data_IF_056757009963
#
_entry.id   IF_056757009963
#
_cell.length_a   1.000
_cell.length_b   1.000
_cell.length_c   1.000
_cell.angle_alpha   90.00
_cell.angle_beta   90.00
_cell.angle_gamma   90.00
#
_symmetry.space_group_name_H-M   'P 1'
#
loop_
_entity.id
_entity.type
_entity.pdbx_description
1 polymer ?
#
# COMPACT_ATOMS: atom_id res chain seq x y z
N UNK A 1 1.25 4.02 9.22
CA UNK A 1 2.55 4.19 9.40
C UNK A 1 3.65 3.95 10.65
N UNK A 2 3.90 2.79 10.96
CA UNK A 2 5.17 3.36 12.09
C UNK A 2 6.36 3.23 11.72
N UNK A 3 7.83 4.02 12.93
CA UNK A 3 9.05 4.38 12.93
C UNK A 3 9.91 3.01 12.41
N UNK A 4 9.44 2.07 12.72
CA UNK A 4 10.10 0.79 12.50
C UNK A 4 10.23 0.28 11.27
N UNK A 5 8.91 0.45 10.36
CA UNK A 5 8.57 0.01 9.12
C UNK A 5 9.32 1.14 7.91
N UNK A 6 9.63 2.55 8.22
CA UNK A 6 9.97 3.15 7.95
C UNK A 6 11.49 2.92 7.55
N UNK A 7 12.26 2.90 8.81
CA UNK A 7 13.65 2.08 8.84
C UNK A 7 13.89 0.81 7.95
N UNK A 8 12.99 -0.54 7.96
CA UNK A 8 12.52 -1.60 7.41
C UNK A 8 12.80 -1.28 5.95
N UNK A 9 11.94 -0.69 5.20
CA UNK A 9 11.86 0.27 3.98
C UNK A 9 13.48 0.80 3.18
N UNK A 10 13.56 1.29 4.32
CA UNK A 10 15.03 1.89 3.98
C UNK A 10 16.43 1.18 3.59
N UNK A 11 16.30 -0.15 4.89
CA UNK A 11 17.29 -1.00 4.59
C UNK A 11 16.91 -1.65 3.86
N UNK A 12 16.48 -1.99 2.46
CA UNK A 12 15.90 -2.65 1.37
C UNK A 12 16.31 -2.12 0.21
N UNK A 13 16.40 -0.57 0.32
CA UNK A 13 16.96 0.16 -0.65
C UNK A 13 18.01 0.09 -0.86
N UNK A 14 19.08 0.71 -2.18
CA UNK A 14 20.41 0.71 -2.23
C UNK A 14 20.99 1.50 -1.94
N UNK A 15 22.22 1.74 -1.52
CA UNK A 15 23.06 2.56 -0.84
C UNK A 15 22.70 4.78 -1.88
N UNK A 16 22.56 4.40 -2.98
CA UNK A 16 22.12 5.14 -3.35
C UNK A 16 20.70 4.90 -4.34
N UNK A 17 19.57 5.90 -4.29
CA UNK A 17 18.63 6.26 -4.73
C UNK A 17 17.74 7.26 -4.87
N UNK A 18 17.04 7.51 -5.39
CA UNK A 18 16.51 8.85 -5.80
C UNK A 18 15.12 9.24 -4.75
N UNK A 19 15.05 10.06 -4.16
CA UNK A 19 13.74 10.98 -3.26
C UNK A 19 12.36 9.82 -3.44
N UNK A 20 11.92 10.33 -4.57
CA UNK A 20 10.93 9.57 -5.36
C UNK A 20 10.45 7.87 -5.12
N UNK A 21 11.82 7.44 -5.14
CA UNK A 21 11.52 5.66 -5.00
C UNK A 21 11.40 5.36 -3.37
N UNK A 22 11.65 6.20 -2.42
CA UNK A 22 11.32 5.98 -0.77
C UNK A 22 10.32 6.52 -0.67
N UNK A 23 9.42 7.82 -1.49
CA UNK A 23 8.48 8.16 -1.47
C UNK A 23 7.19 6.89 -1.78
N UNK A 24 7.16 6.87 -3.00
CA UNK A 24 6.47 6.07 -3.71
C UNK A 24 6.77 4.57 -3.13
N UNK A 25 7.48 3.75 -2.60
CA UNK A 25 7.44 2.50 -1.43
C UNK A 25 7.04 2.77 -0.23
N UNK A 26 6.79 3.99 0.17
CA UNK A 26 5.89 4.56 1.57
C UNK A 26 4.58 4.25 1.33
N UNK A 27 4.48 5.09 0.49
CA UNK A 27 3.03 5.22 0.03
C UNK A 27 2.29 4.05 -0.37
N UNK A 28 2.83 3.28 -0.99
CA UNK A 28 2.53 1.55 -1.48
C UNK A 28 2.30 0.92 0.08
N UNK A 29 3.53 1.16 0.89
CA UNK A 29 3.13 0.19 2.09
C UNK A 29 2.06 0.95 3.36
N UNK A 30 2.25 2.16 2.74
CA UNK A 30 0.52 2.67 3.60
C UNK A 30 -0.44 1.80 3.61
N UNK A 31 -0.63 2.05 1.93
CA UNK A 31 -1.75 1.81 1.39
C UNK A 31 -2.03 0.22 1.80
N UNK A 32 -1.09 -0.40 1.29
CA UNK A 32 -1.52 -1.95 1.65
C UNK A 32 -1.64 -2.00 3.31
N UNK A 33 -1.30 -1.27 3.90
CA UNK A 33 -1.56 -1.69 5.53
C UNK A 33 -3.30 -0.94 5.74
N UNK A 34 -3.60 0.27 5.15
CA UNK A 34 -4.93 0.33 4.79
C UNK A 34 -6.19 -0.26 4.44
N UNK A 35 -5.28 -0.91 3.11
CA UNK A 35 -6.20 -2.65 2.68
C UNK A 35 -6.50 -3.63 3.43
N UNK A 36 -5.37 -4.21 4.47
CA UNK A 36 -5.39 -5.22 5.71
C UNK A 36 -6.51 -4.65 6.55
N UNK A 37 -6.52 -3.03 6.99
CA UNK A 37 -7.27 -3.18 7.74
C UNK A 37 -8.70 -2.82 7.12
N UNK A 38 -9.37 -2.50 6.60
CA UNK A 38 -10.14 -2.40 5.41
C UNK A 38 -10.98 -4.19 5.73
N UNK A 39 -9.88 -5.03 5.71
CA UNK A 39 -10.30 -6.32 5.44
C UNK A 39 -10.52 -6.98 6.87
N UNK A 40 -10.50 -6.42 7.35
CA UNK A 40 -10.68 -6.63 9.05
C UNK A 40 -11.63 -6.09 9.67
N UNK A 41 -11.99 -4.83 8.51
CA UNK A 41 -12.79 -4.16 9.30
C UNK A 41 -14.03 -4.74 8.55
N UNK A 42 -13.83 -5.66 7.06
CA UNK A 42 -15.34 -6.08 6.58
C UNK A 42 -15.42 -5.21 5.56
N UNK A 43 -14.59 -4.12 5.47
CA UNK A 43 -15.01 -2.87 4.07
C UNK A 43 -14.13 -4.16 2.78
N UNK A 44 -14.67 -5.03 2.30
CA UNK A 44 -14.80 -6.22 0.94
C UNK A 44 -15.60 -5.85 0.03
N UNK A 45 -15.60 -5.96 -1.00
CA UNK A 45 -16.36 -6.45 -2.01
C UNK A 45 -16.32 -7.44 -2.58
N UNK A 46 -17.18 -8.55 -3.09
CA UNK A 46 -16.98 -9.45 -4.05
C UNK A 46 -16.20 -9.31 -5.36
N UNK A 47 -15.79 -10.26 -5.76
CA UNK A 47 -14.91 -10.17 -7.35
C UNK A 47 -16.15 -9.82 -7.87
N UNK A 48 -17.24 -10.20 -8.03
CA UNK A 48 -17.92 -9.69 -8.91
C UNK A 48 -18.86 -8.43 -8.89
N UNK A 49 -18.91 -7.68 -7.86
CA UNK A 49 -19.06 -6.56 -7.77
C UNK A 49 -17.77 -5.29 -7.85
N UNK A 50 -17.01 -6.18 -7.83
CA UNK A 50 -15.88 -5.65 -8.43
C UNK A 50 -15.61 -5.31 -9.91
N UNK A 51 -15.90 -6.76 -10.80
CA UNK A 51 -16.07 -6.15 -12.20
C UNK A 51 -17.21 -5.06 -12.63
N UNK A 52 -18.54 -5.20 -11.52
CA UNK A 52 -19.16 -3.84 -12.16
C UNK A 52 -18.75 -2.27 -11.82
N UNK A 53 -17.78 -2.34 -10.86
CA UNK A 53 -17.63 -1.15 -10.53
C UNK A 53 -16.56 -0.47 -11.55
N UNK A 54 -15.51 -1.55 -11.74
CA UNK A 54 -14.10 -1.48 -12.91
C UNK A 54 -15.27 -1.18 -14.19
N UNK A 55 -16.04 -1.75 -15.03
CA UNK A 55 -17.00 -0.96 -15.69
C UNK A 55 -17.52 0.26 -15.92
N UNK A 56 -17.23 0.96 -14.88
CA UNK A 56 -17.87 2.66 -14.98
C UNK A 56 -16.89 3.37 -14.71
N UNK A 57 -15.50 2.39 -14.92
CA UNK A 57 -14.46 3.54 -15.18
C UNK A 57 -14.09 3.47 -16.77
#
# INVERSE_FOLDING_TARGET
MEKKKVLEAIQELPESFDLEVLIERLIFIEKVEKGLDQVKDGKVISHEQLKLLAKQW
#
